data_IF_178992473330
#
_entry.id   IF_178992473330
#
_cell.length_a   1.000
_cell.length_b   1.000
_cell.length_c   1.000
_cell.angle_alpha   90.00
_cell.angle_beta   90.00
_cell.angle_gamma   90.00
#
_symmetry.space_group_name_H-M   'P 1'
#
loop_
_entity.id
_entity.type
_entity.pdbx_description
1 polymer ?
#
# COMPACT_ATOMS: atom_id res chain seq x y z
N UNK A 1 -41.95 -41.27 36.18
CA UNK A 1 -41.60 -40.91 34.84
C UNK A 1 -40.68 -39.17 35.52
N UNK A 2 -39.92 -38.71 35.44
CA UNK A 2 -38.83 -38.82 34.81
C UNK A 2 -38.55 -37.46 34.18
N UNK A 3 -37.64 -37.12 35.56
CA UNK A 3 -36.57 -35.96 35.09
C UNK A 3 -36.94 -34.58 34.50
N UNK A 4 -36.13 -33.74 35.43
CA UNK A 4 -35.37 -32.62 35.01
C UNK A 4 -34.62 -32.73 33.80
N UNK A 5 -34.60 -31.22 33.19
CA UNK A 5 -33.38 -30.55 32.47
C UNK A 5 -33.55 -29.19 32.20
N UNK A 6 -33.26 -28.52 32.62
CA UNK A 6 -32.38 -27.09 32.05
C UNK A 6 -31.67 -27.19 30.75
N UNK A 7 -32.39 -26.71 29.50
CA UNK A 7 -31.05 -26.18 28.60
C UNK A 7 -30.90 -24.60 28.20
N UNK A 8 -30.93 -23.84 28.83
CA UNK A 8 -29.55 -23.37 28.59
C UNK A 8 -29.15 -22.59 27.37
N UNK A 9 -29.11 -21.14 27.01
CA UNK A 9 -28.83 -20.68 25.71
C UNK A 9 -27.09 -20.81 25.53
N UNK A 10 -26.89 -21.27 24.76
CA UNK A 10 -25.27 -21.44 24.31
C UNK A 10 -25.18 -19.65 24.08
N UNK A 11 -25.19 -18.88 24.63
CA UNK A 11 -23.71 -17.69 24.13
C UNK A 11 -22.98 -18.24 23.71
N UNK A 12 -22.15 -18.19 22.72
CA UNK A 12 -21.16 -18.84 22.47
C UNK A 12 -20.21 -17.87 22.85
N UNK A 13 -19.59 -17.37 24.24
CA UNK A 13 -18.49 -16.20 24.15
C UNK A 13 -17.14 -16.83 23.36
N UNK A 14 -16.93 -16.21 21.88
CA UNK A 14 -16.04 -16.07 21.70
C UNK A 14 -14.59 -15.65 22.78
N UNK A 15 -13.60 -15.91 22.48
CA UNK A 15 -12.44 -15.10 23.79
C UNK A 15 -11.74 -14.38 23.10
N UNK A 16 -12.46 -13.15 22.81
CA UNK A 16 -11.35 -11.48 22.77
C UNK A 16 -10.11 -12.19 22.71
N UNK A 17 -9.20 -12.38 21.42
CA UNK A 17 -8.00 -12.12 21.17
C UNK A 17 -7.11 -10.99 21.03
N UNK A 18 -6.59 -10.67 22.29
CA UNK A 18 -5.65 -9.20 22.35
C UNK A 18 -5.41 -8.79 21.19
N UNK A 19 -4.96 -8.52 19.98
CA UNK A 19 -4.25 -7.90 18.99
C UNK A 19 -2.95 -8.22 19.44
N UNK A 20 -2.53 -8.90 19.05
CA UNK A 20 -0.44 -9.27 19.19
C UNK A 20 0.21 -7.89 18.74
N UNK A 21 1.10 -7.46 19.30
CA UNK A 21 1.64 -6.36 19.77
C UNK A 21 3.19 -6.48 18.32
N UNK A 22 3.14 -5.57 17.53
CA UNK A 22 3.68 -5.93 16.31
C UNK A 22 5.46 -6.23 16.56
N UNK A 23 5.70 -7.26 16.09
CA UNK A 23 7.15 -8.13 16.10
C UNK A 23 7.96 -6.40 16.40
N UNK A 24 8.77 -6.41 17.01
CA UNK A 24 9.91 -6.08 17.08
C UNK A 24 11.00 -6.22 16.45
N UNK A 25 11.55 -5.51 15.30
CA UNK A 25 12.45 -5.43 14.47
C UNK A 25 14.12 -5.66 15.38
N UNK A 26 14.29 -7.03 14.78
CA UNK A 26 15.70 -7.06 15.10
C UNK A 26 16.58 -6.46 15.11
N UNK A 27 17.01 -5.29 15.33
CA UNK A 27 18.29 -4.72 15.73
C UNK A 27 19.79 -5.80 15.15
N UNK A 28 20.19 -5.58 13.65
CA UNK A 28 21.48 -6.12 13.58
C UNK A 28 22.44 -5.14 14.05
N UNK A 29 23.26 -5.66 15.21
CA UNK A 29 24.14 -4.65 15.10
C UNK A 29 25.30 -4.22 14.37
N UNK A 30 26.19 -2.98 14.47
CA UNK A 30 27.03 -2.59 14.02
C UNK A 30 28.21 -2.45 14.68
N UNK A 31 28.91 -3.13 14.55
CA UNK A 31 30.39 -3.83 14.59
C UNK A 31 31.53 -2.20 14.28
N UNK A 32 31.92 -1.88 15.01
CA UNK A 32 33.13 -0.79 14.58
C UNK A 32 34.42 -1.05 14.24
N UNK A 33 35.13 -0.72 13.09
CA UNK A 33 36.20 -0.55 12.32
C UNK A 33 36.83 0.49 12.42
N UNK A 34 37.74 0.94 13.02
CA UNK A 34 38.30 2.47 13.03
C UNK A 34 39.73 2.22 11.97
N UNK A 35 39.69 3.25 11.00
CA UNK A 35 40.74 3.85 10.50
C UNK A 35 42.30 3.41 9.88
N UNK A 36 42.25 3.81 8.53
CA UNK A 36 43.64 5.04 8.11
C UNK A 36 43.18 5.56 7.14
N UNK A 37 43.63 6.54 7.47
CA UNK A 37 43.91 7.74 6.22
C UNK A 37 45.02 7.45 5.08
N UNK A 38 45.23 7.73 3.57
CA UNK A 38 45.79 7.79 2.99
C UNK A 38 45.00 8.44 2.10
N UNK A 39 45.59 9.95 1.60
CA UNK A 39 45.37 10.58 0.66
C UNK A 39 45.72 10.64 -0.29
N UNK A 40 45.43 10.50 -1.74
CA UNK A 40 45.47 11.03 -2.82
C UNK A 40 44.43 11.39 -3.72
N UNK A 41 44.43 12.57 -3.75
CA UNK A 41 43.30 13.92 -4.83
C UNK A 41 43.30 13.36 -6.34
N UNK A 42 42.45 12.65 -6.80
CA UNK A 42 41.99 12.48 -8.15
C UNK A 42 40.70 13.38 -8.31
N UNK A 43 40.66 13.89 -9.10
CA UNK A 43 39.44 15.00 -9.47
C UNK A 43 38.33 14.53 -10.10
N UNK A 44 37.43 14.72 -9.14
CA UNK A 44 36.17 14.12 -8.90
C UNK A 44 35.41 14.66 -10.27
N UNK A 45 35.41 14.11 -11.09
CA UNK A 45 34.35 14.22 -12.04
C UNK A 45 33.11 13.84 -11.22
N UNK A 46 31.98 15.37 -11.78
CA UNK A 46 30.59 15.03 -10.32
C UNK A 46 29.52 13.66 -11.44
N UNK A 47 30.14 12.32 -11.13
CA UNK A 47 29.40 11.09 -11.26
C UNK A 47 28.41 11.52 -10.34
N UNK A 48 27.21 12.48 -10.16
CA UNK A 48 26.26 12.14 -9.17
C UNK A 48 25.78 10.84 -9.50
N UNK A 49 26.17 9.90 -9.05
CA UNK A 49 25.13 8.62 -8.50
C UNK A 49 24.13 9.04 -8.11
N UNK A 50 22.95 8.77 -9.24
CA UNK A 50 21.66 8.47 -9.05
C UNK A 50 21.78 7.01 -7.61
N UNK A 51 21.80 7.65 -6.47
CA UNK A 51 21.02 7.49 -5.41
C UNK A 51 20.35 7.16 -5.25
N UNK A 52 19.26 6.77 -6.09
CA UNK A 52 17.73 7.16 -6.54
C UNK A 52 17.09 6.96 -4.57
N UNK A 53 16.35 7.60 -3.99
CA UNK A 53 15.58 7.68 -2.81
C UNK A 53 14.67 6.88 -3.52
N UNK A 54 14.48 5.62 -2.78
CA UNK A 54 13.35 4.79 -3.26
C UNK A 54 12.40 5.69 -2.70
N UNK A 55 11.48 5.83 -4.03
CA UNK A 55 10.41 6.99 -3.67
C UNK A 55 8.94 6.35 -4.51
N UNK A 56 7.82 7.36 -4.39
CA UNK A 56 6.66 7.06 -5.29
C UNK A 56 5.49 7.94 -4.29
N UNK A 57 4.25 7.25 -5.13
CA UNK A 57 3.30 8.31 -4.65
C UNK A 57 2.43 7.99 -3.47
N UNK A 58 1.80 9.05 -2.95
CA UNK A 58 0.54 8.91 -2.31
C UNK A 58 -0.81 9.23 -3.19
N UNK A 59 -1.56 8.84 -3.32
CA UNK A 59 -2.71 9.12 -4.19
C UNK A 59 -3.90 9.43 -3.41
N UNK A 60 -4.94 10.18 -2.97
CA UNK A 60 -5.92 10.46 -2.44
C UNK A 60 -6.79 10.00 -3.55
N UNK A 61 -8.09 9.01 -2.76
CA UNK A 61 -8.81 8.81 -3.81
C UNK A 61 -10.72 8.68 -3.22
N UNK A 62 -11.60 9.20 -4.21
CA UNK A 62 -12.42 8.96 -3.12
C UNK A 62 -13.92 8.88 -4.30
N UNK A 63 -15.12 8.59 -3.95
CA UNK A 63 -16.57 7.74 -4.35
C UNK A 63 -17.06 9.23 -5.16
N UNK A 64 -17.24 10.29 -4.37
CA UNK A 64 -16.81 12.00 -4.47
C UNK A 64 -16.14 12.80 -4.92
N UNK A 65 -16.44 14.09 -5.34
CA UNK A 65 -15.81 15.39 -5.62
C UNK A 65 -14.76 15.51 -4.05
N UNK A 66 -13.80 15.87 -4.15
CA UNK A 66 -13.27 16.01 -3.09
C UNK A 66 -12.53 17.74 -3.18
N UNK A 67 -13.00 18.79 -2.26
CA UNK A 67 -12.66 19.86 -2.19
C UNK A 67 -11.12 20.19 -2.03
N UNK A 68 -10.80 21.16 -2.71
CA UNK A 68 -9.60 21.43 -2.51
C UNK A 68 -8.57 21.50 -1.28
N UNK A 69 -9.30 22.32 -0.12
CA UNK A 69 -9.35 22.73 1.03
C UNK A 69 -9.12 21.28 2.02
N UNK A 70 -9.61 20.52 0.81
CA UNK A 70 -9.64 18.41 2.32
C UNK A 70 -8.31 17.72 1.15
N UNK A 71 -7.82 18.83 0.09
CA UNK A 71 -6.43 17.82 -0.01
C UNK A 71 -5.10 17.43 0.67
N UNK A 72 -4.61 16.19 0.36
CA UNK A 72 -3.45 16.14 1.37
C UNK A 72 -2.49 16.88 1.22
N UNK A 73 -1.77 17.34 2.07
CA UNK A 73 -0.53 18.15 1.91
C UNK A 73 0.52 17.15 2.64
N UNK A 74 1.71 17.90 2.68
CA UNK A 74 3.00 17.33 3.42
C UNK A 74 2.89 16.40 4.98
N UNK A 75 1.94 17.12 5.47
CA UNK A 75 1.92 16.67 6.93
C UNK A 75 0.14 16.48 7.33
N UNK A 76 -0.20 15.95 6.50
CA UNK A 76 -1.59 14.77 6.01
C UNK A 76 -1.58 13.49 6.92
N UNK A 77 -0.29 12.94 6.15
CA UNK A 77 0.24 11.61 6.54
C UNK A 77 1.05 11.33 7.98
N UNK A 78 0.76 10.67 8.92
CA UNK A 78 1.67 10.51 9.63
C UNK A 78 2.64 9.34 9.85
N UNK A 79 3.92 10.13 9.86
CA UNK A 79 5.46 9.72 9.81
C UNK A 79 5.80 9.66 11.44
N UNK A 80 6.95 8.44 10.56
CA UNK A 80 7.66 7.74 11.91
C UNK A 80 8.22 5.95 12.08
N UNK A 81 8.59 5.81 13.34
CA UNK A 81 9.43 4.13 13.06
C UNK A 81 8.53 3.33 12.83
N UNK A 82 7.03 3.19 13.26
CA UNK A 82 6.31 2.09 12.69
C UNK A 82 5.57 2.47 11.06
N UNK A 83 5.70 3.64 10.46
CA UNK A 83 5.00 4.35 9.33
C UNK A 83 5.65 3.31 8.15
N UNK A 84 4.65 3.66 7.37
CA UNK A 84 5.39 2.94 5.35
C UNK A 84 6.13 4.23 5.06
N UNK A 85 5.89 5.48 5.57
CA UNK A 85 6.36 6.06 4.78
C UNK A 85 7.72 7.30 6.09
N UNK A 86 8.39 7.52 5.79
CA UNK A 86 9.76 8.30 6.48
C UNK A 86 9.12 9.83 6.31
N UNK A 87 8.63 10.28 5.14
CA UNK A 87 8.50 11.62 4.96
C UNK A 87 7.65 12.18 3.81
N UNK A 88 6.41 12.99 3.63
CA UNK A 88 5.71 13.31 2.59
C UNK A 88 6.70 14.56 2.04
N UNK A 89 6.15 14.89 0.62
CA UNK A 89 6.40 16.05 0.46
C UNK A 89 5.42 16.49 -0.74
N UNK A 90 4.96 17.58 -0.43
CA UNK A 90 4.11 18.06 -1.51
C UNK A 90 4.41 18.76 -2.64
N UNK A 91 4.07 18.16 -4.22
CA UNK A 91 4.87 18.09 -5.53
C UNK A 91 3.83 18.95 -6.48
N UNK A 92 4.52 19.64 -7.68
CA UNK A 92 3.85 20.54 -8.72
C UNK A 92 2.65 20.24 -9.73
N UNK A 93 1.84 20.57 -9.37
CA UNK A 93 0.45 20.25 -10.03
C UNK A 93 0.67 19.48 -11.18
N UNK A 94 1.24 19.96 -12.22
CA UNK A 94 2.37 19.36 -13.11
C UNK A 94 2.46 18.00 -12.86
N UNK A 95 3.23 17.61 -11.94
CA UNK A 95 4.00 16.11 -11.28
C UNK A 95 2.74 15.66 -11.12
N UNK A 96 1.53 16.04 -9.76
CA UNK A 96 0.38 15.39 -9.87
C UNK A 96 -0.26 15.01 -10.98
N UNK A 97 -0.60 15.75 -12.18
CA UNK A 97 -1.37 14.96 -13.38
C UNK A 97 -0.43 14.01 -13.97
N UNK A 98 0.92 13.76 -14.05
CA UNK A 98 1.55 12.89 -14.39
C UNK A 98 1.79 11.51 -13.64
N UNK A 99 1.51 12.04 -12.55
CA UNK A 99 1.25 10.65 -11.57
C UNK A 99 0.09 10.23 -11.42
N UNK A 100 -1.13 11.03 -11.72
CA UNK A 100 -2.62 10.35 -12.19
C UNK A 100 -2.65 9.63 -13.72
N UNK A 101 -1.47 10.29 -14.62
CA UNK A 101 -1.86 9.58 -15.92
C UNK A 101 -0.58 8.30 -15.69
N UNK A 102 0.29 7.76 -15.33
CA UNK A 102 1.36 7.31 -14.89
C UNK A 102 0.30 5.85 -14.06
N UNK A 103 -0.32 6.49 -12.89
CA UNK A 103 -1.55 5.01 -12.39
C UNK A 103 -1.87 4.68 -13.31
N UNK A 104 -2.73 5.35 -14.24
CA UNK A 104 -4.14 4.42 -15.05
C UNK A 104 -2.94 3.76 -16.28
N UNK A 105 -1.93 4.44 -16.83
CA UNK A 105 -1.60 3.99 -17.79
C UNK A 105 -0.24 2.75 -17.52
N UNK A 106 0.46 2.92 -16.64
CA UNK A 106 1.09 1.83 -16.15
C UNK A 106 1.12 1.24 -15.21
N UNK A 107 -0.23 1.44 -13.44
CA UNK A 107 0.43 0.97 -12.68
C UNK A 107 -0.86 -0.06 -12.12
N UNK A 108 -2.08 0.78 -12.99
CA UNK A 108 -3.13 -0.38 -12.72
C UNK A 108 -3.22 -1.43 -13.69
N UNK A 109 -4.10 -2.27 -13.76
CA UNK A 109 -4.53 -3.82 -14.09
C UNK A 109 -4.85 -3.20 -15.85
N UNK A 110 -4.15 -3.67 -16.83
CA UNK A 110 -4.94 -3.37 -18.01
C UNK A 110 -6.15 -3.35 -18.11
N UNK A 111 -7.19 -2.34 -19.22
CA UNK A 111 -8.26 -2.62 -19.27
C UNK A 111 -9.12 -2.25 -18.22
N UNK A 112 -9.11 -2.46 -16.71
CA UNK A 112 -9.98 -1.96 -15.22
C UNK A 112 -10.09 -0.42 -15.43
N UNK A 113 -9.31 0.04 -15.80
CA UNK A 113 -9.60 2.01 -15.45
C UNK A 113 -8.95 2.40 -16.56
N UNK A 114 -9.34 3.86 -16.80
CA UNK A 114 -9.54 4.73 -17.82
C UNK A 114 -8.99 6.25 -16.87
N UNK A 115 -8.43 6.91 -17.86
CA UNK A 115 -8.74 8.56 -17.36
C UNK A 115 -9.98 9.20 -17.60
N UNK A 116 -10.66 9.70 -16.96
CA UNK A 116 -12.53 10.12 -17.06
C UNK A 116 -12.21 11.30 -17.77
N UNK A 117 -13.24 11.89 -18.11
CA UNK A 117 -13.35 13.11 -19.31
C UNK A 117 -13.40 14.40 -18.13
N UNK A 118 -13.44 14.61 -17.14
CA UNK A 118 -13.45 15.32 -16.27
C UNK A 118 -12.29 15.66 -15.98
N UNK A 119 -11.04 16.72 -15.19
CA UNK A 119 -10.08 16.67 -14.84
C UNK A 119 -9.98 15.71 -13.48
N UNK A 120 -9.02 15.51 -13.42
CA UNK A 120 -9.00 14.92 -11.64
C UNK A 120 -9.79 13.62 -11.36
N UNK A 121 -10.40 12.61 -12.82
CA UNK A 121 -11.18 11.93 -12.60
C UNK A 121 -10.36 10.67 -12.92
N UNK A 122 -10.88 9.49 -12.44
CA UNK A 122 -10.46 8.00 -12.96
C UNK A 122 -11.92 7.11 -13.06
N UNK A 123 -11.93 5.98 -14.04
CA UNK A 123 -13.25 5.14 -14.47
C UNK A 123 -13.01 3.93 -14.34
N UNK A 124 -13.61 3.22 -13.41
CA UNK A 124 -13.41 1.99 -13.34
C UNK A 124 -14.47 1.18 -14.86
N UNK A 125 -13.59 0.56 -15.31
CA UNK A 125 -14.32 -0.15 -16.55
C UNK A 125 -14.39 -1.82 -16.07
N UNK A 126 -14.57 -2.10 -15.08
CA UNK A 126 -14.93 -3.66 -14.53
C UNK A 126 -13.60 -4.06 -14.99
N UNK A 127 -14.04 -5.72 -14.98
CA UNK A 127 -12.74 -6.83 -14.83
C UNK A 127 -12.22 -7.36 -13.29
N UNK A 128 -13.04 -6.93 -12.78
CA UNK A 128 -12.67 -7.85 -11.07
C UNK A 128 -12.29 -9.22 -11.07
N UNK A 129 -13.61 -9.77 -11.29
CA UNK A 129 -13.32 -10.94 -11.44
C UNK A 129 -12.54 -12.04 -11.89
N UNK A 130 -12.23 -10.95 -13.16
CA UNK A 130 -11.41 -11.95 -14.25
C UNK A 130 -9.79 -11.91 -13.97
N UNK A 131 -9.70 -10.16 -13.48
CA UNK A 131 -7.91 -10.44 -12.84
C UNK A 131 -8.22 -10.66 -11.40
N UNK A 132 -9.10 -11.14 -10.71
CA UNK A 132 -8.97 -11.99 -9.31
C UNK A 132 -8.59 -13.14 -9.69
N UNK A 133 -9.14 -13.88 -11.08
CA UNK A 133 -9.11 -15.30 -10.98
C UNK A 133 -7.66 -15.71 -11.73
N UNK A 134 -7.38 -14.56 -12.93
CA UNK A 134 -6.35 -15.10 -13.62
C UNK A 134 -5.07 -14.15 -13.00
N UNK A 135 -4.71 -13.40 -12.24
CA UNK A 135 -3.91 -12.61 -11.96
C UNK A 135 -3.00 -12.79 -10.38
N UNK A 136 -4.33 -12.41 -9.48
CA UNK A 136 -4.10 -12.19 -7.74
C UNK A 136 -3.89 -13.48 -7.43
N UNK A 137 -5.02 -14.52 -7.33
CA UNK A 137 -5.52 -15.79 -6.59
C UNK A 137 -4.46 -16.81 -7.33
N UNK A 138 -4.15 -17.13 -8.49
CA UNK A 138 -2.76 -17.92 -8.88
C UNK A 138 -1.55 -17.79 -8.45
N UNK A 139 -1.32 -16.33 -8.13
CA UNK A 139 -0.26 -16.24 -7.29
C UNK A 139 -0.07 -16.23 -5.79
N UNK A 140 -1.28 -16.34 -4.79
CA UNK A 140 -1.51 -16.39 -3.92
C UNK A 140 -1.29 -17.96 -3.40
N UNK A 141 -2.08 -18.78 -4.47
CA UNK A 141 -1.85 -19.85 -4.30
C UNK A 141 -0.62 -20.70 -4.80
N UNK A 142 -0.27 -20.14 -5.49
CA UNK A 142 1.51 -20.60 -5.69
C UNK A 142 2.46 -19.98 -4.45
N UNK A 143 2.18 -19.15 -3.94
CA UNK A 143 3.11 -18.75 -2.96
C UNK A 143 2.53 -19.47 -1.62
N UNK A 144 1.33 -19.92 -1.51
CA UNK A 144 1.22 -21.02 -0.25
C UNK A 144 1.70 -22.39 -0.49
N UNK A 145 1.42 -23.15 -1.83
CA UNK A 145 1.69 -24.24 -1.93
C UNK A 145 3.19 -24.19 -2.24
N UNK A 146 4.02 -23.28 -2.25
CA UNK A 146 5.92 -23.19 -1.81
C UNK A 146 6.23 -23.71 -0.32
N UNK A 147 5.28 -23.26 0.14
CA UNK A 147 5.23 -23.17 1.60
C UNK A 147 4.99 -24.84 2.50
N UNK A 148 6.38 -24.84 3.64
CA UNK A 148 6.39 -26.23 3.87
C UNK A 148 6.78 -25.93 5.70
N UNK A 149 6.37 -26.70 6.14
CA UNK A 149 6.53 -27.05 7.27
C UNK A 149 7.92 -26.74 7.71
N UNK A 150 9.37 -27.35 6.75
CA UNK A 150 10.95 -26.92 6.76
C UNK A 150 10.88 -25.46 6.90
N UNK A 151 10.49 -24.46 5.67
CA UNK A 151 10.63 -23.29 5.32
C UNK A 151 9.66 -21.97 5.52
N UNK A 152 8.45 -22.11 6.45
CA UNK A 152 7.48 -21.26 6.59
C UNK A 152 8.32 -20.07 7.67
N UNK A 153 9.05 -20.36 8.37
CA UNK A 153 9.82 -19.68 9.27
C UNK A 153 10.66 -19.00 8.84
N UNK A 154 11.20 -19.72 7.48
CA UNK A 154 12.67 -18.78 6.76
C UNK A 154 12.26 -17.72 6.28
N UNK A 155 13.61 -17.60 5.91
CA UNK A 155 14.12 -16.41 4.97
C UNK A 155 13.03 -15.22 4.16
N UNK A 156 12.31 -14.79 4.94
CA UNK A 156 11.19 -13.67 4.68
C UNK A 156 10.17 -14.46 3.74
N UNK A 157 9.77 -15.86 3.76
CA UNK A 157 8.27 -16.38 3.38
C UNK A 157 7.14 -15.72 3.97
N UNK A 158 7.27 -15.87 5.16
CA UNK A 158 5.89 -14.88 5.93
C UNK A 158 5.62 -13.71 5.31
N UNK A 159 6.84 -13.13 5.10
CA UNK A 159 6.78 -11.25 4.78
C UNK A 159 6.49 -10.96 3.94
N UNK A 160 7.39 -12.11 2.56
CA UNK A 160 6.54 -11.98 1.52
C UNK A 160 5.00 -12.82 1.03
N UNK A 161 4.58 -13.40 1.83
CA UNK A 161 2.88 -13.80 1.52
C UNK A 161 2.44 -12.71 2.62
N UNK A 162 2.77 -11.94 3.58
CA UNK A 162 1.52 -11.16 3.80
C UNK A 162 1.85 -9.63 3.03
N UNK A 163 3.13 -9.47 2.35
CA UNK A 163 3.24 -8.76 1.65
C UNK A 163 2.62 -8.85 -0.10
N UNK A 164 2.38 -9.97 -0.42
CA UNK A 164 1.34 -10.61 -1.19
C UNK A 164 -0.32 -9.99 -1.17
N UNK A 165 -0.73 -10.48 -0.04
CA UNK A 165 -2.21 -10.50 0.39
C UNK A 165 -2.47 -8.45 0.45
N UNK A 166 -1.23 -8.08 1.16
CA UNK A 166 -1.23 -6.62 0.98
C UNK A 166 -0.93 -5.47 0.28
N UNK A 167 -0.24 -5.78 -0.89
CA UNK A 167 -0.47 -5.49 -2.26
C UNK A 167 -0.31 -6.00 -3.12
N UNK A 168 -1.55 -5.88 -3.60
CA UNK A 168 -2.14 -7.04 -4.75
C UNK A 168 -1.82 -6.71 -6.56
N UNK A 169 -1.58 -5.16 -6.70
CA UNK A 169 -0.91 -5.00 -7.65
C UNK A 169 0.74 -4.87 -7.78
N UNK A 170 1.23 -5.24 -6.66
CA UNK A 170 2.42 -5.53 -6.37
C UNK A 170 3.20 -4.12 -6.86
N UNK A 171 2.35 -2.73 -6.31
CA UNK A 171 3.07 -1.42 -6.72
C UNK A 171 4.17 -0.83 -5.40
N UNK A 172 4.97 0.51 -6.17
CA UNK A 172 4.74 0.82 -4.82
C UNK A 172 4.15 2.39 -4.09
N UNK A 173 3.26 2.65 -5.15
CA UNK A 173 2.06 3.58 -4.77
C UNK A 173 0.91 3.66 -3.43
N UNK A 174 0.79 4.59 -2.64
CA UNK A 174 -0.40 4.40 -1.72
C UNK A 174 -1.49 4.93 -1.78
N UNK A 175 -2.46 4.33 -1.40
CA UNK A 175 -3.63 5.27 -1.19
C UNK A 175 -4.25 6.02 -0.05
N UNK A 176 -4.85 6.89 -0.62
CA UNK A 176 -5.78 7.56 0.80
C UNK A 176 -7.07 7.47 0.08
N UNK A 177 -7.89 6.37 0.75
CA UNK A 177 -9.11 6.33 0.20
C UNK A 177 -10.38 7.00 1.10
N UNK A 178 -10.30 8.35 1.19
CA UNK A 178 -11.16 9.46 1.53
C UNK A 178 -11.13 10.37 1.13
N UNK A 179 -12.63 11.19 0.97
CA UNK A 179 -12.73 12.46 0.43
C UNK A 179 -12.50 13.71 1.37
N UNK A 180 -12.15 13.19 2.47
CA UNK A 180 -11.19 13.99 3.84
C UNK A 180 -10.00 13.60 3.78
N UNK A 181 -9.54 14.57 4.86
CA UNK A 181 -8.40 14.64 5.51
C UNK A 181 -8.23 14.35 6.92
N UNK A 182 -8.82 13.57 7.00
CA UNK A 182 -9.15 13.33 8.45
C UNK A 182 -8.29 11.92 9.06
N UNK A 183 -8.16 10.44 8.48
CA UNK A 183 -6.94 10.08 8.25
C UNK A 183 -5.65 9.92 8.38
N UNK A 184 -5.23 9.65 8.81
CA UNK A 184 -3.48 9.47 9.06
C UNK A 184 -2.41 8.90 8.45
N UNK A 185 -3.16 7.83 7.57
CA UNK A 185 -2.06 6.60 7.19
C UNK A 185 -3.20 6.59 5.69
N UNK A 186 -1.66 5.82 5.38
CA UNK A 186 -2.03 5.48 3.57
C UNK A 186 -2.39 4.47 3.31
N UNK A 187 -3.08 3.34 2.59
CA UNK A 187 -3.06 1.75 2.23
C UNK A 187 -2.81 1.33 1.23
N UNK A 188 -1.89 0.50 1.29
CA UNK A 188 -1.78 -0.70 0.12
C UNK A 188 -2.67 -0.69 -1.12
N UNK A 189 -2.21 -1.63 -1.94
CA UNK A 189 -3.19 -1.71 -3.06
C UNK A 189 -4.25 -2.50 -3.11
N UNK A 190 -3.75 -3.43 -1.77
CA UNK A 190 -5.17 -4.17 -2.01
C UNK A 190 -6.52 -3.59 -1.09
N UNK A 191 -6.06 -2.65 0.05
CA UNK A 191 -7.47 -1.84 0.24
C UNK A 191 -8.07 -1.29 -1.00
N UNK A 192 -7.31 -0.61 -1.77
CA UNK A 192 -7.69 0.46 -2.98
C UNK A 192 -8.91 -1.14 -3.74
N UNK A 193 -7.83 -2.02 -4.24
CA UNK A 193 -8.73 -3.20 -5.13
C UNK A 193 -9.71 -3.52 -4.64
N UNK A 194 -10.11 -3.64 -3.17
CA UNK A 194 -10.92 -4.16 -2.37
C UNK A 194 -12.22 -2.83 -2.44
N UNK A 195 -11.48 -1.62 -1.96
CA UNK A 195 -12.62 -0.72 -2.42
C UNK A 195 -13.06 -0.16 -3.77
N UNK A 196 -12.51 -0.60 -4.77
CA UNK A 196 -12.93 -0.49 -6.20
C UNK A 196 -13.96 -1.51 -6.08
N UNK A 197 -13.99 -2.46 -5.75
CA UNK A 197 -14.88 -4.00 -5.84
C UNK A 197 -16.08 -3.58 -5.42
N UNK A 198 -17.07 -2.86 -4.43
CA UNK A 198 -17.77 -2.16 -3.98
C UNK A 198 -18.87 -1.31 -5.19
N UNK A 199 -17.87 -0.97 -6.10
CA UNK A 199 -18.41 -0.23 -7.00
C UNK A 199 -18.78 -1.20 -8.63
N UNK A 200 -19.81 -0.55 -9.08
CA UNK A 200 -19.77 -1.10 -10.80
C UNK A 200 -19.15 -0.71 -12.16
N UNK A 201 -19.12 -1.32 -12.96
CA UNK A 201 -18.37 -0.78 -14.53
C UNK A 201 -18.84 0.62 -14.55
N UNK A 202 -17.92 1.47 -15.10
CA UNK A 202 -18.08 2.70 -15.59
C UNK A 202 -18.59 3.65 -14.26
N UNK A 203 -18.29 3.18 -12.93
CA UNK A 203 -18.23 4.37 -11.78
C UNK A 203 -16.86 5.42 -12.04
N UNK A 204 -17.22 6.79 -11.46
CA UNK A 204 -16.22 7.51 -11.43
C UNK A 204 -15.73 8.14 -10.23
N UNK A 205 -14.26 7.73 -10.11
CA UNK A 205 -13.55 8.23 -8.72
C UNK A 205 -12.88 9.52 -8.49
N UNK A 206 -13.02 10.26 -7.99
CA UNK A 206 -12.18 11.26 -7.84
C UNK A 206 -10.85 11.17 -7.05
N UNK A 207 -9.54 12.20 -7.97
CA UNK A 207 -8.47 11.99 -7.20
C UNK A 207 -8.33 13.61 -6.88
N UNK A 208 -7.93 13.46 -5.67
CA UNK A 208 -7.80 14.43 -4.78
C UNK A 208 -5.97 14.95 -4.19
N UNK A 209 -5.30 15.27 -3.67
CA UNK A 209 -4.09 15.57 -2.88
C UNK A 209 -3.03 14.25 -3.40
N UNK A 210 -1.74 14.76 -4.20
CA UNK A 210 -0.64 13.47 -4.62
C UNK A 210 0.25 14.01 -3.78
N UNK A 211 1.31 13.12 -3.30
CA UNK A 211 2.18 13.17 -2.51
C UNK A 211 3.46 12.64 -3.12
N UNK A 212 4.89 13.19 -3.05
CA UNK A 212 5.70 12.38 -2.93
C UNK A 212 6.23 11.62 -1.88
N UNK A 213 6.37 10.44 -1.50
CA UNK A 213 7.11 10.18 -0.22
C UNK A 213 8.16 9.25 -0.49
N UNK A 214 9.23 9.05 1.00
CA UNK A 214 10.31 8.16 0.76
C UNK A 214 10.19 7.05 1.82
N UNK A 215 10.99 5.87 1.74
CA UNK A 215 10.82 4.78 2.04
C UNK A 215 12.43 4.25 2.49
#
# INVERSE_FOLDING_TARGET
MENQACGHGCTVDLPYCPVAPPLKCLKIGNTDLRRTKGSKERERKKQTTNKGLMHSRIIQIADSPIDKENFLDEDSIETGPNSLVDYTAEISEKERQLAIENLVNHWLPKGMFSLGTEPDTIVYNGGMDDWLGKEWLPKIRQAAQNLSTYNVFKSLNLYRMERLLDNALDIGTLFYISSDNYQSYAERSTAFMEYINEYPEGHVFYIGGVLDYHW
#
